data_IF_277694235697
#
_entry.id   IF_277694235697
#
_cell.length_a   1.000
_cell.length_b   1.000
_cell.length_c   1.000
_cell.angle_alpha   90.00
_cell.angle_beta   90.00
_cell.angle_gamma   90.00
#
_symmetry.space_group_name_H-M   'P 1'
#
loop_
_entity.id
_entity.type
_entity.pdbx_description
1 polymer ?
#
# COMPACT_ATOMS: atom_id res chain seq x y z
N UNK A 1 -1.37 -26.95 1.94
CA UNK A 1 -1.19 -26.74 0.78
C UNK A 1 -1.38 -24.66 0.74
N UNK A 2 -1.13 -24.01 0.77
CA UNK A 2 -1.49 -22.85 0.90
C UNK A 2 -2.02 -22.42 -0.94
N UNK A 3 -3.01 -22.13 -1.32
CA UNK A 3 -3.81 -21.78 -2.48
C UNK A 3 -2.84 -20.38 -2.90
N UNK A 4 -2.68 -20.11 -4.33
CA UNK A 4 -2.06 -19.01 -4.72
C UNK A 4 -3.31 -17.81 -4.34
N UNK A 5 -4.72 -18.53 -4.58
CA UNK A 5 -5.77 -17.23 -4.13
C UNK A 5 -5.81 -17.02 -2.74
N UNK A 6 -5.24 -17.91 -2.30
CA UNK A 6 -4.98 -17.07 -0.05
C UNK A 6 -4.21 -16.22 -0.32
N UNK A 7 -2.74 -16.60 -0.96
CA UNK A 7 -1.71 -15.22 -1.13
C UNK A 7 -2.37 -14.02 -1.64
N UNK A 8 -2.96 -14.02 -2.95
CA UNK A 8 -3.62 -12.84 -3.58
C UNK A 8 -4.74 -12.07 -2.49
N UNK A 9 -5.26 -12.85 -1.48
CA UNK A 9 -6.36 -12.45 -0.82
C UNK A 9 -5.64 -11.36 0.33
N UNK A 10 -5.15 -12.27 0.94
CA UNK A 10 -3.92 -11.42 1.91
C UNK A 10 -3.71 -10.16 1.62
N UNK A 11 -2.95 -10.14 0.33
CA UNK A 11 -2.17 -8.93 -0.05
C UNK A 11 -3.42 -7.70 -0.58
N UNK A 12 -4.92 -8.21 -0.85
CA UNK A 12 -5.58 -7.34 -1.42
C UNK A 12 -6.20 -6.68 0.17
N UNK A 13 -6.76 -7.84 1.30
CA UNK A 13 -7.52 -7.32 2.35
C UNK A 13 -6.52 -6.37 2.77
N UNK A 14 -5.07 -6.44 3.00
CA UNK A 14 -3.86 -5.57 3.53
C UNK A 14 -4.41 -3.98 3.36
N UNK A 15 -4.20 -4.15 1.77
CA UNK A 15 -4.05 -2.43 1.17
C UNK A 15 -5.35 -2.32 1.18
N UNK A 16 -6.80 -2.87 1.10
CA UNK A 16 -8.09 -2.49 0.89
C UNK A 16 -8.11 -1.95 2.45
N UNK A 17 -7.89 -2.74 3.59
CA UNK A 17 -8.06 -2.03 5.07
C UNK A 17 -6.83 -1.07 5.26
N UNK A 18 -5.92 -0.70 4.63
CA UNK A 18 -4.93 0.00 4.70
C UNK A 18 -5.59 1.63 4.20
N UNK A 19 -6.29 1.37 3.29
CA UNK A 19 -6.84 2.43 2.28
C UNK A 19 -8.40 3.24 3.07
N UNK A 20 -9.23 1.80 3.45
CA UNK A 20 -10.53 2.67 4.22
C UNK A 20 -9.79 3.02 5.53
N UNK A 21 -8.69 2.43 6.16
CA UNK A 21 -9.12 2.84 7.77
C UNK A 21 -8.57 4.21 7.50
N UNK A 22 -7.53 5.15 6.37
CA UNK A 22 -7.33 6.46 6.22
C UNK A 22 -8.21 7.65 5.49
N UNK A 23 -9.42 6.69 5.07
CA UNK A 23 -10.39 7.25 4.30
C UNK A 23 -11.84 7.13 5.66
N UNK A 24 -11.51 6.03 6.62
CA UNK A 24 -12.44 6.65 7.80
C UNK A 24 -11.78 8.02 8.98
N UNK A 25 -10.15 7.67 8.87
CA UNK A 25 -9.17 8.87 9.62
C UNK A 25 -9.72 10.59 9.39
N UNK A 26 -9.54 10.53 7.75
CA UNK A 26 -9.45 11.95 7.42
C UNK A 26 -10.29 11.49 6.23
N UNK A 27 -11.91 12.06 6.35
CA UNK A 27 -13.36 12.02 5.71
C UNK A 27 -13.19 13.57 4.86
N UNK A 28 -12.17 14.62 5.14
CA UNK A 28 -11.90 15.35 4.56
C UNK A 28 -11.39 15.19 3.70
N UNK A 29 -10.20 14.75 3.39
CA UNK A 29 -8.50 13.98 2.42
C UNK A 29 -7.73 14.83 3.27
N UNK A 30 -6.79 14.28 2.69
CA UNK A 30 -5.65 14.77 3.03
C UNK A 30 -4.86 14.93 1.89
N UNK A 31 -3.50 15.53 2.07
CA UNK A 31 -2.71 15.79 0.40
C UNK A 31 -2.29 14.13 -0.22
N UNK A 32 -2.46 14.06 -1.25
CA UNK A 32 -2.32 12.72 -1.97
C UNK A 32 -0.48 12.16 -1.91
N UNK A 33 0.42 13.32 -1.78
CA UNK A 33 1.37 12.07 -1.35
C UNK A 33 1.34 11.66 -0.02
N UNK A 34 0.75 12.70 0.71
CA UNK A 34 0.64 12.24 2.76
C UNK A 34 -0.01 10.69 2.76
N UNK A 35 -1.31 10.95 2.44
CA UNK A 35 -2.03 9.56 2.38
C UNK A 35 -1.48 8.63 1.11
N UNK A 36 -0.80 8.79 0.52
CA UNK A 36 -0.23 7.33 -0.51
C UNK A 36 1.17 7.02 0.41
N UNK A 37 1.84 7.85 1.62
CA UNK A 37 2.81 7.16 2.11
C UNK A 37 2.58 6.13 3.35
N UNK A 38 1.15 6.98 4.19
CA UNK A 38 0.79 6.28 4.96
C UNK A 38 0.52 4.97 4.04
N UNK A 39 -0.87 4.62 3.50
CA UNK A 39 -1.16 3.59 3.12
C UNK A 39 -0.19 3.03 2.97
N UNK A 40 1.06 2.95 1.62
CA UNK A 40 2.02 2.05 1.63
C UNK A 40 3.27 1.92 2.85
N UNK A 41 3.07 2.55 4.11
CA UNK A 41 4.11 2.62 4.95
C UNK A 41 3.26 1.38 5.93
N UNK A 42 2.06 1.07 5.89
CA UNK A 42 0.47 0.54 6.69
C UNK A 42 0.66 -0.97 5.80
N UNK A 43 0.33 -1.21 4.78
CA UNK A 43 0.28 -1.96 3.93
C UNK A 43 1.92 -2.97 3.43
N UNK A 44 3.04 -2.31 3.10
CA UNK A 44 4.42 -2.68 3.31
C UNK A 44 4.57 -3.86 4.58
N UNK A 45 4.31 -2.55 6.01
CA UNK A 45 4.73 -3.11 7.42
C UNK A 45 3.76 -4.79 7.49
N UNK A 46 2.82 -4.56 7.51
CA UNK A 46 1.80 -6.01 7.48
C UNK A 46 2.53 -6.98 6.34
N UNK A 47 2.79 -6.96 5.18
CA UNK A 47 2.90 -8.04 4.03
C UNK A 47 4.71 -8.31 4.61
N UNK A 48 5.25 -7.16 5.02
CA UNK A 48 6.68 -7.75 5.37
C UNK A 48 6.62 -8.95 6.90
N UNK A 49 5.63 -8.97 7.26
CA UNK A 49 5.04 -9.60 8.82
C UNK A 49 5.11 -11.37 8.10
N UNK A 50 4.09 -11.04 6.86
CA UNK A 50 3.32 -12.43 6.15
C UNK A 50 5.08 -12.88 5.15
N UNK A 51 6.26 -12.40 5.52
CA UNK A 51 7.43 -12.61 4.69
C UNK A 51 7.34 -12.73 3.18
N UNK A 52 6.26 -11.25 2.92
CA UNK A 52 6.13 -11.00 1.59
C UNK A 52 7.79 -10.05 0.93
N UNK A 53 8.41 -10.52 -0.12
CA UNK A 53 9.42 -9.41 -0.46
C UNK A 53 8.66 -8.23 -1.14
N UNK A 54 8.82 -7.03 -0.62
CA UNK A 54 7.96 -6.03 -0.23
C UNK A 54 8.61 -4.22 -0.27
N UNK A 55 8.53 -3.70 -0.89
CA UNK A 55 9.11 -2.30 -0.82
C UNK A 55 8.14 -1.32 -0.84
N UNK A 56 8.36 0.08 -0.36
CA UNK A 56 7.71 1.39 -0.27
C UNK A 56 8.50 1.66 -1.56
N UNK A 57 7.85 2.00 -2.42
CA UNK A 57 8.82 2.83 -3.47
C UNK A 57 8.03 4.47 -3.58
N UNK A 58 9.37 5.24 -3.82
CA UNK A 58 8.94 6.99 -3.58
C UNK A 58 9.11 7.31 -5.17
N UNK A 59 8.38 8.20 -5.81
CA UNK A 59 8.56 8.43 -7.22
C UNK A 59 7.84 9.53 -7.49
N UNK A 60 7.48 9.87 -8.93
CA UNK A 60 6.60 10.59 -9.32
C UNK A 60 5.38 10.03 -10.63
N UNK A 61 4.38 9.98 -10.23
CA UNK A 61 3.47 9.43 -11.27
C UNK A 61 2.82 10.34 -12.00
N UNK A 62 3.14 10.14 -13.24
CA UNK A 62 1.99 11.16 -14.68
C UNK A 62 1.06 10.28 -14.97
N UNK A 63 -0.39 10.76 -14.29
CA UNK A 63 -1.62 10.58 -14.47
C UNK A 63 -2.27 11.47 -15.44
N UNK A 64 -2.74 11.06 -16.07
CA UNK A 64 -3.50 12.27 -17.03
C UNK A 64 -3.30 13.52 -17.43
N UNK A 65 -1.98 13.72 -17.38
CA UNK A 65 -0.77 14.34 -17.71
C UNK A 65 -0.87 15.91 -16.14
N UNK A 66 -0.86 14.98 -15.76
CA UNK A 66 -0.28 15.51 -14.13
C UNK A 66 0.65 14.63 -13.39
N UNK A 67 1.13 15.22 -12.97
CA UNK A 67 2.54 15.02 -12.20
C UNK A 67 2.22 14.87 -10.87
N UNK A 68 2.45 14.02 -10.08
CA UNK A 68 2.13 13.77 -8.46
C UNK A 68 3.34 12.98 -8.00
N UNK A 69 4.04 13.93 -6.95
CA UNK A 69 4.35 13.10 -5.57
C UNK A 69 4.24 11.79 -5.19
N UNK A 70 4.33 10.67 -4.84
CA UNK A 70 3.44 9.56 -5.02
C UNK A 70 4.43 8.49 -3.94
N UNK A 71 3.86 7.29 -3.81
CA UNK A 71 4.36 6.46 -2.81
C UNK A 71 3.45 5.16 -3.11
N UNK A 72 3.96 4.66 -3.33
CA UNK A 72 3.21 2.99 -3.63
C UNK A 72 4.06 1.61 -3.27
N UNK A 73 3.82 0.52 -3.00
CA UNK A 73 4.13 -1.04 -2.82
C UNK A 73 4.84 -1.21 -3.68
N UNK A 74 6.21 -2.00 -3.69
CA UNK A 74 6.39 -3.25 -5.15
C UNK A 74 6.61 -4.30 -3.93
N UNK A 75 5.22 -5.76 -4.74
CA UNK A 75 5.78 -6.70 -4.06
C UNK A 75 6.50 -7.83 -5.37
N UNK A 76 7.09 -8.12 -4.99
CA UNK A 76 8.06 -9.37 -5.56
C UNK A 76 7.64 -10.90 -5.46
N UNK A 77 7.14 -11.22 -7.04
CA UNK A 77 6.58 -12.50 -6.84
C UNK A 77 7.17 -13.08 -8.15
N UNK A 78 7.64 -14.29 -7.72
CA UNK A 78 8.55 -15.33 -8.20
C UNK A 78 9.92 -14.34 -9.34
N UNK A 79 10.33 -13.32 -8.87
CA UNK A 79 11.92 -12.27 -9.02
C UNK A 79 11.11 -11.70 -9.98
N UNK A 80 9.04 -10.99 -10.23
CA UNK A 80 8.67 -10.27 -10.66
C UNK A 80 7.89 -8.81 -9.91
N UNK A 81 8.30 -7.75 -10.47
CA UNK A 81 7.50 -7.04 -9.59
C UNK A 81 6.47 -6.60 -9.97
N UNK A 82 5.44 -6.04 -8.70
CA UNK A 82 3.91 -5.70 -9.31
C UNK A 82 4.28 -4.31 -8.07
N UNK A 83 3.25 -3.73 -8.64
CA UNK A 83 2.70 -2.76 -8.23
C UNK A 83 1.33 -2.56 -7.09
N UNK A 84 1.36 -2.43 -6.31
CA UNK A 84 0.61 -2.83 -5.36
C UNK A 84 -0.18 -1.54 -4.62
N UNK A 85 -1.16 -0.69 -5.20
CA UNK A 85 -1.75 0.73 -5.02
C UNK A 85 -3.39 0.39 -4.95
N UNK A 86 -4.09 0.10 -3.20
CA UNK A 86 -5.47 0.75 -3.22
C UNK A 86 -5.62 2.36 -3.69
N UNK A 87 -4.71 3.12 -3.88
CA UNK A 87 -5.13 4.56 -3.49
C UNK A 87 -5.01 5.53 -4.67
N UNK A 88 -4.36 5.01 -5.91
CA UNK A 88 -4.39 6.13 -6.80
C UNK A 88 -6.06 5.48 -7.28
N UNK A 89 -6.54 4.74 -7.59
CA UNK A 89 -8.16 4.51 -8.23
C UNK A 89 -9.40 5.60 -7.64
N UNK A 90 -8.96 5.84 -6.00
CA UNK A 90 -9.47 6.88 -5.67
C UNK A 90 -9.48 8.40 -6.13
N UNK A 91 -8.24 8.38 -6.43
CA UNK A 91 -7.82 9.54 -7.34
C UNK A 91 -8.79 10.25 -8.72
N UNK A 92 -8.92 8.96 -8.93
CA UNK A 92 -9.05 8.33 -10.89
C UNK A 92 -10.21 8.29 -11.21
N UNK A 93 -11.36 8.49 -10.26
CA UNK A 93 -12.79 8.35 -10.67
C UNK A 93 -13.07 8.31 -12.40
N UNK A 94 -13.62 7.59 -13.24
CA UNK A 94 -13.99 8.27 -14.65
C UNK A 94 -12.51 7.80 -15.30
N UNK A 95 -11.57 6.77 -15.13
CA UNK A 95 -10.61 6.65 -15.90
C UNK A 95 -11.16 4.94 -16.21
N UNK A 96 -12.51 4.70 -15.91
CA UNK A 96 -12.27 3.45 -16.44
C UNK A 96 -12.06 1.91 -15.02
N UNK A 97 -11.68 2.79 -13.93
CA UNK A 97 -11.21 2.18 -13.00
C UNK A 97 -12.19 2.52 -11.95
N UNK A 98 -12.90 1.58 -11.11
CA UNK A 98 -13.64 2.05 -9.79
C UNK A 98 -13.00 2.29 -8.54
N UNK A 99 -13.32 3.39 -7.47
CA UNK A 99 -12.68 3.91 -6.56
C UNK A 99 -12.70 2.50 -5.67
N UNK A 100 -12.90 1.22 -5.84
CA UNK A 100 -13.04 0.34 -5.04
C UNK A 100 -12.04 -0.41 -5.58
N UNK A 101 -11.39 -0.30 -6.50
CA UNK A 101 -10.18 -1.38 -7.00
C UNK A 101 -9.35 -1.05 -6.42
N UNK A 102 -8.45 -2.28 -6.31
CA UNK A 102 -6.53 -2.44 -5.84
C UNK A 102 -5.98 -1.87 -7.33
N UNK A 103 -5.01 -1.65 -7.80
CA UNK A 103 -3.88 -1.86 -8.88
C UNK A 103 -3.11 -3.20 -7.94
N UNK A 104 -2.94 -3.95 -9.14
CA UNK A 104 -1.93 -5.18 -8.97
C UNK A 104 -1.71 -5.99 -10.15
N UNK A 105 -0.82 -5.14 -11.14
CA UNK A 105 0.25 -5.66 -11.54
C UNK A 105 1.39 -5.15 -12.10
N UNK A 106 2.01 -6.09 -13.25
CA UNK A 106 3.45 -6.00 -13.47
C UNK A 106 3.88 -4.57 -13.35
N UNK A 107 5.15 -4.10 -13.28
CA UNK A 107 5.37 -2.65 -12.94
C UNK A 107 5.54 -2.03 -14.37
N UNK A 108 5.52 -2.63 -15.38
CA UNK A 108 5.65 -2.22 -16.74
C UNK A 108 4.39 -1.76 -17.10
N UNK A 109 3.37 -2.66 -16.73
CA UNK A 109 1.94 -2.73 -17.54
C UNK A 109 1.66 -1.20 -16.31
N UNK A 110 1.75 -1.53 -14.97
CA UNK A 110 1.44 -0.29 -13.85
C UNK A 110 1.86 0.96 -14.81
N UNK A 111 3.13 0.99 -15.35
CA UNK A 111 3.92 2.19 -15.55
C UNK A 111 2.96 2.75 -16.84
N UNK A 112 2.91 1.74 -18.01
CA UNK A 112 2.21 1.98 -19.00
C UNK A 112 0.46 2.97 -19.57
N UNK A 113 -0.13 2.09 -17.91
CA UNK A 113 -1.75 2.74 -18.06
C UNK A 113 -1.76 3.38 -16.53
N UNK A 114 -0.55 3.94 -15.96
CA UNK A 114 -1.01 5.11 -15.02
C UNK A 114 0.50 5.61 -14.77
N UNK A 115 0.96 5.39 -15.53
CA UNK A 115 2.32 6.48 -15.52
C UNK A 115 3.26 6.58 -14.20
N UNK A 116 2.98 5.55 -14.11
CA UNK A 116 4.27 4.82 -12.00
C UNK A 116 5.92 5.17 -13.03
N UNK A 117 6.75 6.24 -12.88
CA UNK A 117 7.61 6.38 -12.76
C UNK A 117 8.83 5.76 -12.44
N UNK A 118 9.96 6.01 -12.36
CA UNK A 118 10.93 5.78 -11.72
C UNK A 118 10.46 5.76 -10.06
N UNK A 119 10.81 4.68 -9.44
CA UNK A 119 10.68 5.39 -8.07
C UNK A 119 12.35 5.36 -7.60
N UNK A 120 12.26 5.09 -5.98
CA UNK A 120 13.72 5.28 -4.97
C UNK A 120 13.11 3.97 -4.41
N UNK A 121 13.78 3.64 -3.53
CA UNK A 121 13.38 3.09 -1.84
C UNK A 121 13.15 3.76 -0.64
N UNK A 122 11.87 3.67 -0.45
CA UNK A 122 12.02 4.41 1.07
C UNK A 122 11.53 3.48 1.96
N UNK A 123 12.59 3.84 3.32
CA UNK A 123 12.96 2.97 4.40
C UNK A 123 11.34 3.06 5.10
N UNK A 124 10.54 2.01 5.60
CA UNK A 124 9.12 2.02 6.66
C UNK A 124 10.19 2.23 7.67
N UNK A 125 9.07 3.49 8.46
CA UNK A 125 9.29 4.34 9.88
C UNK A 125 7.87 3.97 10.24
N UNK A 126 8.20 4.16 11.74
CA UNK A 126 7.32 4.32 12.44
C UNK A 126 6.05 5.18 12.56
N UNK A 127 7.06 5.89 12.56
CA UNK A 127 6.20 7.28 12.52
C UNK A 127 5.49 8.13 11.44
N UNK A 128 5.53 7.10 10.56
CA UNK A 128 4.39 7.85 8.80
C UNK A 128 3.13 7.50 8.67
N UNK A 129 2.52 6.61 10.00
CA UNK A 129 1.49 6.59 10.08
C UNK A 129 0.65 6.42 11.67
N UNK A 130 -0.15 7.09 11.85
CA UNK A 130 -0.56 7.29 13.52
C UNK A 130 -1.32 5.85 13.89
N UNK A 131 -0.58 5.78 15.11
CA UNK A 131 -1.37 4.58 15.69
C UNK A 131 -2.68 4.27 16.01
N UNK A 132 -3.51 5.27 15.43
CA UNK A 132 -5.31 4.47 15.54
C UNK A 132 -5.86 4.68 14.16
N UNK A 133 -4.88 4.95 13.12
CA UNK A 133 -5.29 4.48 11.56
C UNK A 133 -4.80 2.83 11.68
N UNK A 134 -3.50 2.06 12.70
CA UNK A 134 -3.09 0.78 12.64
C UNK A 134 -4.52 0.18 13.39
N UNK A 135 -4.63 0.66 14.56
CA UNK A 135 -5.64 -0.11 15.32
C UNK A 135 -7.42 -0.23 14.21
N UNK A 136 -7.33 1.02 13.57
CA UNK A 136 -8.52 0.26 12.69
C UNK A 136 -8.37 -0.72 11.64
N UNK A 137 -6.82 -0.68 11.03
CA UNK A 137 -6.35 -1.38 9.88
C UNK A 137 -6.73 -3.41 10.91
N UNK A 138 -5.49 -3.32 11.96
CA UNK A 138 -5.71 -4.30 12.92
C UNK A 138 -7.22 -4.96 12.99
N UNK A 139 -7.94 -4.17 13.82
CA UNK A 139 -9.65 -4.66 13.88
C UNK A 139 -9.89 -4.94 12.45
N UNK A 140 -10.14 -4.50 11.35
CA UNK A 140 -10.61 -4.72 9.55
C UNK A 140 -10.27 -5.61 9.41
N UNK A 141 -8.83 -6.59 9.97
CA UNK A 141 -8.21 -7.65 9.52
C UNK A 141 -8.37 -8.69 10.45
N UNK A 142 -8.92 -8.15 11.87
CA UNK A 142 -9.37 -9.26 12.73
C UNK A 142 -7.75 -9.72 13.61
N UNK A 143 -7.07 -8.79 13.49
CA UNK A 143 -5.35 -8.96 13.93
C UNK A 143 -5.82 -8.87 15.36
N UNK A 144 -5.27 -9.57 16.89
CA UNK A 144 -5.27 -9.41 18.27
C UNK A 144 -4.21 -8.76 18.73
N UNK A 145 -3.33 -9.03 18.33
CA UNK A 145 -2.27 -8.09 18.46
C UNK A 145 -2.09 -6.11 18.83
N UNK A 146 -1.45 -5.35 19.24
CA UNK A 146 -1.62 -4.11 19.50
C UNK A 146 -0.83 -3.83 18.54
N UNK A 147 -0.76 -2.40 18.03
CA UNK A 147 -0.35 -1.70 17.10
C UNK A 147 1.39 -1.34 17.44
N UNK A 148 1.63 -1.33 19.03
CA UNK A 148 2.58 -1.01 19.28
C UNK A 148 4.18 -2.67 19.32
N UNK A 149 2.79 -4.03 19.61
CA UNK A 149 3.56 -4.52 18.72
C UNK A 149 3.81 -5.29 17.64
N UNK A 150 2.84 -5.17 17.18
CA UNK A 150 3.32 -5.33 15.09
C UNK A 150 3.88 -4.12 15.04
N UNK A 151 4.35 -3.16 14.71
CA UNK A 151 5.17 -2.05 14.67
C UNK A 151 6.58 -2.98 15.22
N UNK A 152 7.30 -3.30 16.64
CA UNK A 152 8.13 -3.72 16.93
C UNK A 152 8.85 -5.04 15.83
N UNK A 153 7.59 -5.60 15.68
CA UNK A 153 7.81 -6.99 14.70
C UNK A 153 8.14 -6.79 13.57
N UNK A 154 7.68 -5.61 12.94
CA UNK A 154 8.13 -4.84 12.01
C UNK A 154 9.38 -4.56 11.79
N UNK A 155 9.95 -3.95 12.53
CA UNK A 155 11.10 -2.96 12.87
C UNK A 155 12.11 -4.19 13.01
N UNK A 156 11.82 -5.53 13.97
CA UNK A 156 12.78 -6.43 13.94
C UNK A 156 12.80 -7.24 12.64
N UNK A 157 11.77 -7.37 11.60
CA UNK A 157 12.02 -7.83 10.20
C UNK A 157 12.97 -7.26 9.29
N UNK A 158 13.47 -5.91 8.99
CA UNK A 158 14.07 -5.08 8.62
C UNK A 158 15.62 -5.47 8.63
N UNK A 159 15.83 -5.72 10.15
CA UNK A 159 16.99 -5.96 10.98
C UNK A 159 17.85 -7.13 10.82
#
# INVERSE_FOLDING_TARGET
MHCQLDELKIIFDVAAAARDALLKKYPGGIGIEEFTRRAANVTCGLLLLENYDVFIQQGIINFKGKEFRYYWVELYLAGEAFVLDAVLPLFTEGAGVQASDIIFLPLDEAAAMYGYGAGSDYEWRREDCEEIVWETVLATLNIKKSPGEIMEEIADTIF
#
